data_IF_750399196061
#
_entry.id   IF_750399196061
#
_cell.length_a   1.000
_cell.length_b   1.000
_cell.length_c   1.000
_cell.angle_alpha   90.00
_cell.angle_beta   90.00
_cell.angle_gamma   90.00
#
_symmetry.space_group_name_H-M   'P 1'
#
loop_
_entity.id
_entity.type
_entity.pdbx_description
1 polymer ?
#
# COMPACT_ATOMS: atom_id res chain seq x y z
N UNK A 1 -63.84 23.96 19.05
CA UNK A 1 -63.33 22.95 18.30
C UNK A 1 -61.76 22.99 18.01
N UNK A 2 -60.74 21.97 18.64
CA UNK A 2 -59.26 22.79 18.26
C UNK A 2 -58.63 21.69 17.39
N UNK A 3 -57.97 22.43 16.62
CA UNK A 3 -57.26 22.48 15.54
C UNK A 3 -55.53 22.20 16.18
N UNK A 4 -55.19 20.97 16.45
CA UNK A 4 -53.84 20.49 16.90
C UNK A 4 -53.25 20.76 14.81
N UNK A 5 -52.56 21.60 15.28
CA UNK A 5 -51.62 21.68 13.91
C UNK A 5 -50.37 20.99 14.74
N UNK A 6 -50.52 19.48 14.03
CA UNK A 6 -49.23 18.74 13.99
C UNK A 6 -48.23 19.50 13.23
N UNK A 7 -47.07 20.24 13.52
CA UNK A 7 -46.04 21.06 12.40
C UNK A 7 -44.94 19.16 12.61
N UNK A 8 -45.23 18.69 11.05
CA UNK A 8 -44.27 17.22 11.30
C UNK A 8 -42.92 18.09 10.56
N UNK A 9 -42.02 18.19 11.64
CA UNK A 9 -40.43 18.70 11.91
C UNK A 9 -39.96 17.49 11.00
N UNK A 10 -40.20 17.43 9.27
CA UNK A 10 -38.94 16.89 9.01
C UNK A 10 -37.77 17.04 8.89
N UNK A 11 -36.90 16.52 9.81
CA UNK A 11 -35.45 16.35 10.53
C UNK A 11 -35.20 15.95 9.20
N UNK A 12 -34.57 16.29 8.25
CA UNK A 12 -33.64 16.40 7.16
C UNK A 12 -32.19 16.23 7.46
N UNK A 13 -32.21 14.81 7.71
CA UNK A 13 -30.65 14.01 8.47
C UNK A 13 -29.62 14.19 6.91
N UNK A 14 -29.36 15.24 6.97
CA UNK A 14 -28.40 15.37 5.93
C UNK A 14 -27.10 14.64 6.25
N UNK A 15 -26.97 13.35 5.71
CA UNK A 15 -25.40 12.63 5.93
C UNK A 15 -24.59 13.32 5.41
N UNK A 16 -23.78 13.95 6.02
CA UNK A 16 -22.54 14.63 5.20
C UNK A 16 -21.58 12.99 5.19
N UNK A 17 -22.11 13.55 3.73
CA UNK A 17 -20.55 12.03 3.47
C UNK A 17 -19.44 12.77 3.20
N UNK A 18 -18.41 12.41 4.14
CA UNK A 18 -17.49 13.06 4.29
C UNK A 18 -16.65 12.29 3.35
N UNK A 19 -15.99 13.31 2.38
CA UNK A 19 -15.42 12.86 1.02
C UNK A 19 -13.85 12.73 1.20
N UNK A 20 -13.32 11.56 0.86
CA UNK A 20 -12.48 11.22 1.34
C UNK A 20 -11.32 10.58 -0.06
N UNK A 21 -9.90 10.83 0.24
CA UNK A 21 -9.11 9.69 -1.00
C UNK A 21 -9.32 8.28 -0.52
N UNK A 22 -9.02 7.78 -1.88
CA UNK A 22 -9.13 6.01 -1.43
C UNK A 22 -7.65 5.39 -2.19
N UNK A 23 -7.04 4.61 -1.46
CA UNK A 23 -5.78 4.28 -2.37
C UNK A 23 -6.58 2.03 -2.64
N UNK A 24 -6.53 2.58 -4.29
CA UNK A 24 -6.44 1.20 -4.70
C UNK A 24 -5.34 0.48 -5.60
N UNK A 25 -4.73 -0.63 -5.42
CA UNK A 25 -3.74 -1.11 -5.56
C UNK A 25 -4.32 -1.72 -6.81
N UNK A 26 -3.13 -2.26 -7.78
CA UNK A 26 -3.52 -2.97 -8.98
C UNK A 26 -3.45 -4.19 -8.80
N UNK A 27 -2.25 -4.54 -7.28
CA UNK A 27 -2.17 -6.01 -7.11
C UNK A 27 -1.07 -5.48 -5.51
N UNK A 28 -1.63 -6.01 -4.31
CA UNK A 28 -1.27 -5.83 -3.54
C UNK A 28 -0.06 -7.05 -2.70
N UNK A 29 0.04 -8.01 -3.50
CA UNK A 29 1.63 -8.80 -3.56
C UNK A 29 2.31 -8.93 -4.59
N UNK A 30 3.39 -9.21 -4.52
CA UNK A 30 4.51 -9.60 -5.51
C UNK A 30 5.37 -10.57 -5.08
N UNK A 31 5.13 -11.70 -6.00
CA UNK A 31 6.09 -13.08 -6.16
C UNK A 31 7.31 -12.53 -6.85
N UNK A 32 8.52 -12.79 -6.50
CA UNK A 32 9.73 -12.19 -7.13
C UNK A 32 10.18 -13.89 -8.06
N UNK A 33 9.50 -14.68 -6.97
CA UNK A 33 10.44 -16.25 -7.38
C UNK A 33 11.48 -16.60 -7.41
N UNK A 34 12.21 -17.28 -7.73
CA UNK A 34 13.46 -17.22 -7.04
C UNK A 34 14.38 -16.49 -8.23
N UNK A 35 15.13 -15.80 -6.88
CA UNK A 35 16.27 -14.77 -7.13
C UNK A 35 17.74 -15.02 -6.56
N UNK A 36 18.71 -14.78 -7.20
CA UNK A 36 19.96 -14.58 -6.53
C UNK A 36 20.56 -13.60 -5.66
N UNK A 37 21.00 -14.98 -4.64
CA UNK A 37 21.55 -13.48 -3.53
C UNK A 37 22.67 -13.00 -3.87
N UNK A 38 22.80 -11.30 -3.43
CA UNK A 38 23.40 -10.58 -3.86
C UNK A 38 22.46 -9.03 -4.17
N UNK A 39 22.68 -9.11 -5.46
CA UNK A 39 21.66 -8.10 -6.11
C UNK A 39 20.43 -7.80 -5.52
N UNK A 40 20.17 -6.32 -4.98
CA UNK A 40 18.95 -6.13 -4.34
C UNK A 40 17.70 -6.38 -5.32
N UNK A 41 16.12 -7.06 -5.33
CA UNK A 41 15.79 -6.39 -5.91
C UNK A 41 14.14 -5.54 -5.60
N UNK A 42 13.55 -5.07 -6.12
CA UNK A 42 12.82 -4.11 -6.73
C UNK A 42 11.40 -4.41 -6.79
N UNK A 43 10.72 -3.76 -6.48
CA UNK A 43 9.14 -3.53 -7.31
C UNK A 43 8.44 -2.65 -7.21
N UNK A 44 7.37 -2.05 -8.16
CA UNK A 44 6.62 -0.63 -7.77
C UNK A 44 5.31 -1.31 -7.63
N UNK A 45 4.43 -0.88 -6.95
CA UNK A 45 3.58 -1.41 -6.48
C UNK A 45 2.43 0.38 -7.00
N UNK A 46 1.62 -0.07 -7.82
CA UNK A 46 1.14 1.20 -8.52
C UNK A 46 -0.35 1.09 -7.96
N UNK A 47 -0.91 2.58 -7.45
CA UNK A 47 -1.99 2.63 -7.07
C UNK A 47 -2.56 3.87 -7.90
N UNK A 48 -4.74 4.03 -7.62
CA UNK A 48 -4.93 4.64 -7.81
C UNK A 48 -5.92 5.45 -7.21
N UNK A 49 -5.69 7.02 -6.60
CA UNK A 49 -7.09 7.80 -5.86
C UNK A 49 -8.47 7.46 -6.83
N UNK A 50 -9.24 6.17 -6.08
CA UNK A 50 -10.33 5.95 -6.77
C UNK A 50 -11.63 7.06 -5.51
N UNK A 51 -10.99 7.78 -4.93
CA UNK A 51 -11.79 8.64 -3.91
C UNK A 51 -12.07 10.06 -4.63
N UNK A 52 -12.27 10.80 -3.81
CA UNK A 52 -13.21 12.46 -4.68
C UNK A 52 -12.37 13.61 -3.21
N UNK A 53 -11.08 12.91 -2.78
CA UNK A 53 -10.51 14.30 -2.33
C UNK A 53 -8.56 13.42 -2.69
N UNK A 54 -7.60 14.63 -2.58
CA UNK A 54 -6.13 14.34 -2.50
C UNK A 54 -5.95 13.25 -1.46
N UNK A 55 -5.54 12.44 -2.09
CA UNK A 55 -4.32 11.15 -0.98
C UNK A 55 -3.11 11.56 -0.67
N UNK A 56 -2.92 11.79 0.43
CA UNK A 56 -1.61 11.99 0.71
C UNK A 56 -0.78 10.94 2.03
N UNK A 57 0.01 10.21 1.58
CA UNK A 57 0.57 8.99 2.19
C UNK A 57 1.93 9.64 2.92
N UNK A 58 1.41 9.41 4.23
CA UNK A 58 2.30 10.18 5.25
C UNK A 58 3.77 8.78 5.84
N UNK A 59 3.85 7.57 5.18
CA UNK A 59 4.26 6.58 5.78
C UNK A 59 4.17 5.37 4.95
N UNK A 60 5.30 4.43 4.79
CA UNK A 60 5.55 3.30 4.65
C UNK A 60 6.36 2.74 5.62
N UNK A 61 6.17 2.06 6.37
CA UNK A 61 6.76 1.03 7.05
C UNK A 61 7.11 -0.60 7.03
N UNK A 62 8.25 -0.93 6.59
CA UNK A 62 8.58 -2.32 6.36
C UNK A 62 8.46 -3.01 7.91
N UNK A 63 8.76 -4.70 7.63
CA UNK A 63 8.37 -5.70 8.70
C UNK A 63 9.48 -5.77 9.20
N UNK A 64 10.67 -5.51 8.18
CA UNK A 64 12.04 -5.51 8.43
C UNK A 64 13.06 -4.59 7.98
N UNK A 65 13.99 -4.54 9.14
CA UNK A 65 14.94 -3.53 8.25
C UNK A 65 15.63 -3.91 6.77
N UNK A 66 15.41 -5.24 6.50
CA UNK A 66 15.71 -5.90 4.84
C UNK A 66 14.96 -5.03 3.46
N UNK A 67 13.80 -4.41 3.80
CA UNK A 67 12.84 -3.97 2.85
C UNK A 67 13.09 -2.63 3.11
N UNK A 68 13.46 -1.61 1.95
CA UNK A 68 13.36 -0.33 1.93
C UNK A 68 12.19 0.39 0.74
N UNK A 69 11.18 0.76 1.89
CA UNK A 69 10.20 1.18 1.02
C UNK A 69 10.59 3.10 0.48
N UNK A 70 9.99 3.22 -0.65
CA UNK A 70 10.39 4.91 -1.44
C UNK A 70 8.42 4.85 -1.81
N UNK A 71 7.75 5.90 -1.87
CA UNK A 71 6.87 6.26 -2.34
C UNK A 71 6.29 7.75 -2.43
N UNK A 72 5.42 8.20 -3.56
CA UNK A 72 4.79 9.35 -4.06
C UNK A 72 4.63 10.12 -2.68
N UNK A 73 5.48 11.08 -2.70
CA UNK A 73 5.78 12.39 -1.57
C UNK A 73 4.47 13.44 -2.19
N UNK A 74 4.18 13.73 -2.92
CA UNK A 74 3.17 14.31 -3.28
C UNK A 74 1.62 13.96 -3.38
N UNK A 75 0.73 15.10 -2.97
CA UNK A 75 -0.54 14.48 -3.12
C UNK A 75 -0.92 13.76 -4.10
N UNK A 76 -1.78 12.32 -4.10
CA UNK A 76 -2.39 12.57 -5.53
C UNK A 76 -3.36 12.96 -5.68
N UNK A 77 -4.28 13.51 -6.66
CA UNK A 77 -5.38 13.91 -6.89
C UNK A 77 -6.57 12.96 -7.60
N UNK A 78 -7.69 13.22 -7.31
CA UNK A 78 -8.89 11.87 -7.71
C UNK A 78 -8.40 11.64 -8.98
N UNK A 79 -8.58 10.67 -9.03
CA UNK A 79 -8.15 9.21 -10.22
C UNK A 79 -6.87 9.63 -11.03
N UNK A 80 -5.85 10.06 -9.87
CA UNK A 80 -4.52 10.11 -10.13
C UNK A 80 -3.81 8.75 -10.00
N UNK A 81 -2.28 8.42 -10.03
CA UNK A 81 -2.00 7.82 -9.61
C UNK A 81 -0.59 7.85 -8.93
N UNK A 82 -0.26 7.19 -8.25
CA UNK A 82 1.13 7.12 -7.07
C UNK A 82 1.33 5.43 -7.06
N UNK A 83 2.63 5.52 -6.61
CA UNK A 83 3.30 4.30 -6.01
C UNK A 83 3.93 4.12 -4.73
N UNK A 84 3.82 2.45 -4.71
CA UNK A 84 5.00 2.27 -3.66
C UNK A 84 5.83 1.28 -4.37
N UNK A 85 7.26 1.79 -4.25
CA UNK A 85 8.55 1.19 -4.60
C UNK A 85 8.95 0.74 -2.92
N UNK A 86 8.84 -0.94 -3.44
CA UNK A 86 9.37 -2.37 -1.98
C UNK A 86 10.96 -2.74 -2.40
N UNK A 87 12.01 -1.98 -2.27
CA UNK A 87 13.37 -2.95 -2.54
C UNK A 87 13.66 -3.86 -1.37
N UNK A 88 13.91 -4.93 -1.60
CA UNK A 88 14.08 -6.05 -0.58
C UNK A 88 15.86 -6.37 -1.03
N UNK A 89 16.36 -6.44 -0.03
CA UNK A 89 17.84 -6.79 0.30
C UNK A 89 18.35 -8.01 0.40
N UNK A 90 18.72 -8.73 -0.48
CA UNK A 90 18.98 -10.25 -0.96
C UNK A 90 20.22 -10.79 0.18
N UNK A 91 21.26 -9.66 -0.21
CA UNK A 91 22.74 -10.56 0.82
C UNK A 91 22.52 -10.84 2.27
N UNK A 92 23.23 -12.03 2.13
CA UNK A 92 23.12 -12.75 3.21
C UNK A 92 21.31 -13.53 3.77
N UNK A 93 20.82 -13.42 2.95
CA UNK A 93 19.50 -13.52 3.29
C UNK A 93 18.81 -14.53 2.66
N UNK A 94 19.83 -15.79 2.39
CA UNK A 94 19.13 -17.07 1.13
C UNK A 94 17.83 -17.70 1.95
N UNK A 95 17.03 -18.50 1.15
CA UNK A 95 15.99 -18.82 1.36
C UNK A 95 14.60 -18.10 1.06
N UNK A 96 13.91 -18.79 1.56
CA UNK A 96 12.09 -17.93 1.10
C UNK A 96 11.96 -16.65 1.84
N UNK A 97 11.17 -15.97 1.66
CA UNK A 97 11.01 -14.58 2.04
C UNK A 97 9.62 -14.38 1.90
N UNK A 98 8.99 -13.34 3.07
CA UNK A 98 7.46 -12.92 2.78
C UNK A 98 7.70 -11.47 3.74
N UNK A 99 7.49 -10.49 3.17
CA UNK A 99 7.76 -9.06 3.64
C UNK A 99 6.46 -8.18 3.37
N UNK A 100 6.13 -7.47 4.59
CA UNK A 100 4.87 -6.27 4.57
C UNK A 100 5.69 -5.49 4.63
N UNK A 101 4.64 -3.88 4.21
CA UNK A 101 4.92 -2.76 4.10
C UNK A 101 3.52 -2.26 4.43
N UNK A 102 3.67 -1.61 5.51
CA UNK A 102 2.42 -0.85 6.15
C UNK A 102 2.33 0.78 5.52
N UNK A 103 1.25 0.91 4.97
CA UNK A 103 0.88 2.14 4.23
C UNK A 103 -0.05 2.71 4.90
N UNK A 104 0.74 4.24 5.78
CA UNK A 104 -0.88 4.98 6.29
C UNK A 104 -0.75 6.26 5.72
N UNK A 105 -1.70 6.75 5.25
CA UNK A 105 -2.20 7.93 4.55
C UNK A 105 -3.52 8.91 5.34
N UNK A 106 -3.81 9.79 4.47
CA UNK A 106 -5.39 10.29 4.48
C UNK A 106 -6.59 9.90 4.51
N UNK A 107 -6.10 8.47 3.51
CA UNK A 107 -7.85 8.14 2.86
C UNK A 107 -8.39 7.40 3.74
N UNK A 108 -9.66 6.67 3.19
CA UNK A 108 -10.93 6.33 3.93
C UNK A 108 -10.61 4.72 4.59
N UNK A 109 -9.23 4.52 4.41
CA UNK A 109 -8.94 2.95 4.58
C UNK A 109 -7.35 3.17 5.27
N UNK A 110 -7.07 4.28 6.58
CA UNK A 110 -6.20 4.97 6.76
C UNK A 110 -5.20 3.93 6.70
N UNK A 111 -5.08 2.89 6.53
CA UNK A 111 -4.09 1.91 6.60
C UNK A 111 -3.99 0.93 6.12
N UNK A 112 -2.89 0.51 5.08
CA UNK A 112 -3.00 -0.30 3.84
C UNK A 112 -2.07 -1.54 3.96
N UNK A 113 -1.59 -2.54 3.79
CA UNK A 113 -0.53 -3.72 3.44
C UNK A 113 -0.23 -4.06 2.43
N UNK A 114 0.70 -4.43 1.74
CA UNK A 114 1.23 -4.76 0.79
C UNK A 114 2.10 -5.49 0.81
N UNK A 115 2.84 -6.76 0.24
CA UNK A 115 3.55 -7.54 0.38
C UNK A 115 4.51 -7.84 -0.86
N UNK A 116 5.84 -8.39 -0.19
CA UNK A 116 6.48 -9.02 -1.10
C UNK A 116 7.57 -10.13 -0.78
N UNK A 117 7.06 -11.00 -1.71
CA UNK A 117 7.95 -12.66 -1.04
C UNK A 117 8.39 -13.33 -2.61
N UNK A 118 9.32 -14.22 -1.96
CA UNK A 118 10.18 -14.98 -3.34
C UNK A 118 10.97 -15.87 -2.20
N UNK A 119 12.03 -16.53 -3.07
CA UNK A 119 13.03 -17.64 -2.97
C UNK A 119 14.36 -16.86 -3.33
N UNK A 120 15.12 -16.88 -1.99
CA UNK A 120 16.60 -15.96 -2.13
C UNK A 120 17.34 -17.23 -2.77
N UNK A 121 18.27 -17.75 -3.75
CA UNK A 121 18.87 -19.03 -4.04
C UNK A 121 20.33 -18.35 -3.42
N UNK A 122 21.06 -19.19 -2.70
CA UNK A 122 22.59 -18.86 -2.10
C UNK A 122 23.56 -18.88 -3.13
N UNK A 123 24.60 -17.75 -2.85
CA UNK A 123 25.60 -17.61 -4.06
C UNK A 123 26.21 -19.18 -3.63
N UNK A 124 26.82 -19.94 -2.66
CA UNK A 124 27.39 -21.33 -1.94
C UNK A 124 26.92 -22.27 -3.00
N UNK A 125 25.81 -22.44 -4.11
CA UNK A 125 25.16 -23.03 -4.65
C UNK A 125 25.65 -22.70 -6.09
N UNK A 126 26.60 -21.86 -6.33
CA UNK A 126 27.30 -21.24 -7.65
C UNK A 126 28.83 -21.93 -7.58
N UNK A 127 29.73 -22.10 -6.94
CA UNK A 127 30.98 -22.81 -6.20
C UNK A 127 30.86 -24.59 -6.19
N UNK A 128 30.32 -24.61 -7.38
CA UNK A 128 30.80 -26.33 -7.71
C UNK A 128 31.42 -26.58 -8.97
N UNK A 129 32.41 -26.78 -8.94
CA UNK A 129 33.47 -27.31 -9.60
C UNK A 129 34.48 -26.95 -10.01
N UNK A 130 35.67 -27.44 -9.10
CA UNK A 130 37.26 -27.77 -9.65
C UNK A 130 37.14 -29.48 -10.00
#
# INVERSE_FOLDING_TARGET
MNGYLFLSVLILICSYSVAQGNMKFVSEVHDFGDIPEGPPVSHTFEFVNTGDQPLIITNASPSCGCTTPDWTKTPVPPKGKGFIKATYNTEGRPGSFNKSITITSNGIEPTKVIFIKGNVIPKSQNSTNK
#
